data_IF_423123016398
#
_entry.id   IF_423123016398
#
_cell.length_a   1.000
_cell.length_b   1.000
_cell.length_c   1.000
_cell.angle_alpha   90.00
_cell.angle_beta   90.00
_cell.angle_gamma   90.00
#
_symmetry.space_group_name_H-M   'P 1'
#
loop_
_entity.id
_entity.type
_entity.pdbx_description
1 polymer ?
#
# COMPACT_ATOMS: atom_id res chain seq x y z
N UNK A 1 -25.93 -25.08 -34.88
CA UNK A 1 -26.01 -25.77 -32.98
C UNK A 1 -25.49 -24.47 -32.31
N UNK A 2 -26.16 -23.54 -31.98
CA UNK A 2 -25.63 -22.48 -31.05
C UNK A 2 -25.10 -23.03 -29.89
N UNK A 3 -24.34 -22.79 -29.05
CA UNK A 3 -23.75 -23.10 -28.33
C UNK A 3 -24.33 -22.23 -27.17
N UNK A 4 -25.34 -22.34 -26.47
CA UNK A 4 -26.19 -22.17 -25.44
C UNK A 4 -24.85 -21.51 -24.42
N UNK A 5 -24.30 -20.56 -24.04
CA UNK A 5 -23.01 -20.25 -22.98
C UNK A 5 -24.39 -20.36 -21.95
N UNK A 6 -23.54 -21.26 -20.91
CA UNK A 6 -24.28 -21.37 -19.57
C UNK A 6 -23.85 -20.40 -19.11
N UNK A 7 -24.65 -19.30 -18.42
CA UNK A 7 -23.97 -18.14 -17.61
C UNK A 7 -24.23 -18.91 -16.35
N UNK A 8 -22.92 -18.69 -15.75
CA UNK A 8 -22.72 -19.73 -14.33
C UNK A 8 -23.57 -19.05 -13.34
N UNK A 9 -24.45 -19.89 -12.77
CA UNK A 9 -25.80 -19.35 -11.74
C UNK A 9 -25.79 -18.81 -11.30
N UNK A 10 -24.27 -18.40 -10.00
CA UNK A 10 -24.01 -17.94 -9.21
C UNK A 10 -24.09 -16.22 -9.36
N UNK A 11 -24.07 -15.56 -10.91
CA UNK A 11 -24.23 -14.21 -10.72
C UNK A 11 -25.69 -13.95 -11.07
N UNK A 12 -26.33 -14.66 -11.74
CA UNK A 12 -27.80 -14.25 -11.91
C UNK A 12 -28.48 -13.32 -11.51
N UNK A 13 -28.17 -13.44 -9.47
CA UNK A 13 -29.04 -12.51 -8.87
C UNK A 13 -28.32 -10.70 -8.88
N UNK A 14 -27.14 -10.82 -8.92
CA UNK A 14 -26.35 -9.76 -9.28
C UNK A 14 -27.20 -8.88 -11.03
N UNK A 15 -26.86 -9.81 -12.02
CA UNK A 15 -28.20 -9.00 -12.98
C UNK A 15 -28.99 -8.79 -12.90
N UNK A 16 -30.32 -9.51 -11.99
CA UNK A 16 -31.61 -9.05 -11.24
C UNK A 16 -31.36 -7.67 -10.79
N UNK A 17 -30.42 -7.57 -9.99
CA UNK A 17 -30.37 -6.39 -9.50
C UNK A 17 -30.02 -4.97 -9.97
N UNK A 18 -29.25 -5.24 -11.15
CA UNK A 18 -28.61 -4.50 -12.02
C UNK A 18 -30.06 -4.25 -13.13
N UNK A 19 -30.98 -5.04 -13.32
CA UNK A 19 -31.79 -4.40 -14.12
C UNK A 19 -32.96 -3.80 -13.10
N UNK A 20 -33.40 -4.43 -11.90
CA UNK A 20 -34.11 -3.52 -11.28
C UNK A 20 -33.79 -2.37 -10.84
N UNK A 21 -32.47 -2.19 -10.60
CA UNK A 21 -31.86 -0.37 -10.80
C UNK A 21 -32.02 0.59 -11.58
N UNK A 22 -31.93 -0.57 -12.67
CA UNK A 22 -32.55 0.12 -14.02
C UNK A 22 -34.08 0.49 -14.45
N UNK A 23 -34.80 -0.48 -13.79
CA UNK A 23 -36.24 -0.15 -14.07
C UNK A 23 -37.03 0.86 -13.05
N UNK A 24 -35.93 0.87 -12.13
CA UNK A 24 -36.93 2.09 -10.73
C UNK A 24 -37.50 0.97 -10.11
N UNK A 25 -37.66 -0.36 -9.98
CA UNK A 25 -38.16 -1.10 -8.95
C UNK A 25 -37.29 -1.01 -8.07
N UNK A 26 -38.03 -0.38 -6.79
CA UNK A 26 -37.07 -0.53 -5.68
C UNK A 26 -37.26 -1.25 -4.75
N UNK A 27 -38.46 -1.90 -4.12
CA UNK A 27 -39.01 -3.42 -3.31
C UNK A 27 -37.93 -4.66 -3.90
N UNK A 28 -38.23 -5.21 -4.93
CA UNK A 28 -37.47 -6.11 -5.86
C UNK A 28 -35.76 -6.33 -5.57
N UNK A 29 -35.20 -4.86 -5.63
CA UNK A 29 -34.28 -4.75 -5.49
C UNK A 29 -33.63 -4.83 -4.24
N UNK A 30 -34.53 -4.13 -3.15
CA UNK A 30 -34.16 -4.15 -1.81
C UNK A 30 -33.99 -5.82 -1.12
N UNK A 31 -35.12 -6.47 -1.43
CA UNK A 31 -35.14 -7.67 -1.42
C UNK A 31 -34.64 -8.73 -1.44
N UNK A 32 -33.97 -8.65 -3.26
CA UNK A 32 -32.56 -9.16 -3.73
C UNK A 32 -31.06 -9.12 -2.92
N UNK A 33 -31.15 -7.39 -2.65
CA UNK A 33 -30.35 -6.99 -1.94
C UNK A 33 -29.71 -7.79 -0.69
N UNK A 34 -30.57 -8.00 0.16
CA UNK A 34 -30.99 -8.51 1.45
C UNK A 34 -30.84 -9.98 1.27
N UNK A 35 -31.04 -10.38 0.29
CA UNK A 35 -31.38 -12.14 0.18
C UNK A 35 -29.72 -12.10 0.03
N UNK A 36 -29.36 -11.36 -0.90
CA UNK A 36 -27.78 -11.67 -1.42
C UNK A 36 -26.82 -11.29 0.07
N UNK A 37 -26.81 -10.08 0.58
CA UNK A 37 -26.39 -9.55 1.73
C UNK A 37 -26.15 -10.99 2.69
N UNK A 38 -27.52 -11.59 3.09
CA UNK A 38 -27.70 -12.42 4.22
C UNK A 38 -26.88 -13.86 3.81
N UNK A 39 -27.20 -14.48 2.22
CA UNK A 39 -26.61 -15.44 2.11
C UNK A 39 -24.65 -15.61 1.90
N UNK A 40 -24.36 -14.21 1.49
CA UNK A 40 -23.12 -13.84 1.67
C UNK A 40 -22.84 -13.86 3.41
N UNK A 41 -23.53 -13.51 4.47
CA UNK A 41 -23.59 -13.57 5.73
C UNK A 41 -23.44 -14.79 5.96
N UNK A 42 -24.07 -15.80 5.81
CA UNK A 42 -24.11 -17.21 6.12
C UNK A 42 -23.15 -18.09 5.30
N UNK A 43 -22.63 -17.32 4.10
CA UNK A 43 -21.07 -18.41 3.53
C UNK A 43 -20.11 -17.81 4.27
N UNK A 44 -20.37 -16.76 5.34
CA UNK A 44 -19.29 -16.26 5.93
C UNK A 44 -18.68 -16.47 7.06
N UNK A 45 -20.06 -17.01 8.19
CA UNK A 45 -20.38 -17.89 9.04
C UNK A 45 -20.15 -19.43 8.96
N UNK A 46 -20.23 -19.74 7.92
CA UNK A 46 -20.19 -21.20 7.68
C UNK A 46 -18.59 -21.74 6.95
N UNK A 47 -17.94 -20.77 6.64
CA UNK A 47 -16.50 -21.10 6.32
C UNK A 47 -15.46 -20.00 7.18
N UNK A 48 -16.03 -19.59 8.29
CA UNK A 48 -14.71 -18.52 8.83
C UNK A 48 -13.61 -19.46 9.68
N UNK A 49 -14.33 -20.38 10.45
CA UNK A 49 -13.36 -20.90 11.16
C UNK A 49 -12.39 -21.56 10.06
N UNK A 50 -12.37 -22.41 9.10
CA UNK A 50 -11.78 -22.75 7.60
C UNK A 50 -10.69 -21.31 7.46
N UNK A 51 -11.30 -20.18 7.18
CA UNK A 51 -10.76 -19.19 6.64
C UNK A 51 -9.48 -18.72 7.96
N UNK A 52 -10.16 -18.92 9.26
CA UNK A 52 -9.55 -18.39 10.19
C UNK A 52 -8.02 -19.70 10.38
N UNK A 53 -8.29 -20.90 10.37
CA UNK A 53 -7.26 -21.99 10.12
C UNK A 53 -6.26 -21.46 9.02
N UNK A 54 -6.99 -20.79 7.88
CA UNK A 54 -5.66 -20.68 6.79
C UNK A 54 -5.08 -19.51 7.42
N UNK A 55 -5.77 -18.26 7.84
CA UNK A 55 -5.30 -17.17 8.20
C UNK A 55 -3.57 -17.35 9.48
N UNK A 56 -4.25 -18.34 10.14
CA UNK A 56 -3.29 -19.17 11.19
C UNK A 56 -1.91 -19.57 10.75
N UNK A 57 -2.48 -20.73 9.97
CA UNK A 57 -1.15 -21.31 8.81
C UNK A 57 -0.42 -20.50 8.00
N UNK A 58 -0.73 -19.16 7.63
CA UNK A 58 -0.03 -18.01 6.53
C UNK A 58 0.68 -17.28 7.02
N UNK A 59 0.64 -16.61 8.79
CA UNK A 59 1.34 -16.03 9.51
C UNK A 59 2.79 -16.43 9.68
N UNK A 60 2.96 -17.72 8.98
CA UNK A 60 4.67 -18.16 9.71
C UNK A 60 5.36 -17.58 8.37
N UNK A 61 5.64 -16.33 8.37
CA UNK A 61 6.58 -15.51 6.95
C UNK A 61 8.26 -15.75 7.89
N UNK A 62 9.10 -16.51 6.93
CA UNK A 62 10.00 -16.92 7.36
C UNK A 62 11.21 -15.40 7.46
N UNK A 63 10.90 -14.60 6.89
CA UNK A 63 11.34 -13.06 7.07
C UNK A 63 10.88 -11.96 8.12
N UNK A 64 10.51 -12.71 8.90
CA UNK A 64 9.77 -12.05 9.96
C UNK A 64 10.04 -13.00 11.56
N UNK A 65 10.15 -12.16 12.59
CA UNK A 65 11.06 -13.58 13.68
C UNK A 65 9.68 -13.87 14.39
N UNK A 66 9.14 -14.79 14.62
CA UNK A 66 7.83 -15.47 14.59
C UNK A 66 7.35 -14.48 16.37
N UNK A 67 6.57 -13.29 16.25
CA UNK A 67 6.07 -12.41 17.34
C UNK A 67 4.76 -12.01 16.93
N UNK A 68 3.93 -12.26 18.28
CA UNK A 68 2.32 -11.83 17.57
C UNK A 68 2.26 -10.66 17.05
N UNK A 69 2.64 -9.83 16.70
CA UNK A 69 2.41 -8.37 16.45
C UNK A 69 2.01 -8.52 14.78
N UNK A 70 3.45 -9.49 13.86
CA UNK A 70 3.21 -10.20 12.61
C UNK A 70 2.37 -10.71 12.17
N UNK A 71 1.79 -11.20 13.55
CA UNK A 71 0.88 -12.69 13.14
C UNK A 71 -0.49 -11.84 12.47
N UNK A 72 -0.86 -10.51 13.65
CA UNK A 72 -1.88 -9.91 13.73
C UNK A 72 -2.36 -9.14 12.38
N UNK A 73 -0.98 -8.33 12.08
CA UNK A 73 -0.63 -7.72 10.82
C UNK A 73 -1.25 -8.54 9.89
N UNK A 74 -0.84 -9.48 9.30
CA UNK A 74 -1.50 -10.77 8.34
C UNK A 74 -2.85 -10.89 8.05
N UNK A 75 -3.42 -10.71 9.42
CA UNK A 75 -4.77 -10.74 10.04
C UNK A 75 -5.29 -9.32 9.32
N UNK A 76 -4.89 -8.17 10.13
CA UNK A 76 -5.28 -6.80 9.02
C UNK A 76 -5.44 -6.69 7.81
N UNK A 77 -4.32 -7.50 6.75
CA UNK A 77 -4.36 -7.52 5.44
C UNK A 77 -5.35 -8.28 5.00
N UNK A 78 -5.72 -9.19 5.54
CA UNK A 78 -6.92 -10.29 5.30
C UNK A 78 -8.01 -10.01 4.81
N UNK A 79 -8.13 -8.53 6.38
CA UNK A 79 -9.36 -8.25 6.82
C UNK A 79 -9.51 -7.14 5.56
N UNK A 80 -8.68 -6.10 5.08
CA UNK A 80 -8.56 -5.29 4.15
C UNK A 80 -9.11 -6.23 2.70
N UNK A 81 -8.34 -7.07 2.44
CA UNK A 81 -8.37 -7.47 1.44
C UNK A 81 -10.17 -8.11 1.20
N UNK A 82 -10.37 -8.34 1.99
CA UNK A 82 -12.08 -9.09 2.34
C UNK A 82 -13.17 -7.85 2.18
N UNK A 83 -12.78 -6.54 2.51
CA UNK A 83 -13.38 -5.23 2.76
C UNK A 83 -13.92 -4.81 3.64
N UNK A 84 -13.13 -5.20 4.80
CA UNK A 84 -13.52 -5.26 6.40
C UNK A 84 -12.16 -3.67 6.85
N UNK A 85 -12.33 -2.99 6.05
CA UNK A 85 -11.31 -2.09 6.22
C UNK A 85 -10.90 -1.38 7.56
N UNK A 86 -12.41 -0.74 8.03
CA UNK A 86 -12.29 0.03 9.59
C UNK A 86 -12.27 -1.31 10.65
N UNK A 87 -12.50 -2.25 10.13
CA UNK A 87 -11.57 -3.45 11.35
C UNK A 87 -10.74 -3.71 10.55
N UNK A 88 -9.38 -3.57 9.69
CA UNK A 88 -8.17 -3.64 9.55
C UNK A 88 -7.82 -2.33 10.25
N UNK A 89 -7.95 -0.99 9.94
CA UNK A 89 -7.80 -0.19 10.42
C UNK A 89 -7.66 0.04 12.52
N UNK A 90 -8.73 -0.63 12.96
CA UNK A 90 -8.56 -1.17 13.98
C UNK A 90 -7.83 -2.03 14.79
N UNK A 91 -7.58 -2.82 13.36
CA UNK A 91 -6.38 -3.94 14.37
C UNK A 91 -5.25 -3.77 14.11
N UNK A 92 -4.84 -2.42 12.83
CA UNK A 92 -3.27 -1.93 13.21
C UNK A 92 -3.40 -1.22 14.14
N UNK A 93 -4.48 -0.69 14.33
CA UNK A 93 -4.44 0.56 15.77
C UNK A 93 -3.55 -0.29 17.00
N UNK A 94 -4.38 -1.54 17.02
CA UNK A 94 -4.08 -2.85 18.03
C UNK A 94 -2.91 -3.57 18.25
N UNK A 95 -1.81 -3.59 17.06
CA UNK A 95 -0.95 -4.04 16.80
C UNK A 95 0.55 -2.81 17.37
N UNK A 96 -0.11 -1.21 17.38
CA UNK A 96 0.88 -0.60 17.89
C UNK A 96 0.90 -0.42 19.56
N UNK A 97 -0.55 -1.16 19.95
CA UNK A 97 -0.15 -1.32 21.68
C UNK A 97 0.45 -2.52 21.93
N UNK A 98 0.62 -3.87 21.16
CA UNK A 98 0.94 -4.90 21.11
C UNK A 98 2.80 -4.80 21.08
N UNK A 99 2.63 -3.81 20.07
CA UNK A 99 4.38 -3.62 19.77
C UNK A 99 4.95 -3.61 21.44
N UNK A 100 4.39 -2.34 21.79
CA UNK A 100 4.69 -1.87 23.17
C UNK A 100 4.38 -2.67 24.04
N UNK A 101 3.68 -3.44 24.26
CA UNK A 101 3.45 -4.95 25.46
C UNK A 101 4.63 -5.38 25.03
N UNK A 102 4.70 -6.26 23.85
CA UNK A 102 5.98 -7.12 23.66
C UNK A 102 7.60 -6.63 23.70
N UNK A 103 7.64 -5.38 23.72
CA UNK A 103 8.98 -4.39 23.87
C UNK A 103 9.17 -4.28 25.39
N UNK A 104 7.72 -3.92 26.18
CA UNK A 104 7.83 -3.79 27.78
C UNK A 104 8.69 -5.12 27.83
N UNK A 105 7.90 -6.10 27.51
CA UNK A 105 7.93 -7.61 28.19
C UNK A 105 9.60 -7.66 28.47
N UNK A 106 10.37 -7.46 27.49
CA UNK A 106 11.55 -7.76 27.21
C UNK A 106 12.97 -6.77 27.85
N UNK A 107 12.15 -5.75 28.59
CA UNK A 107 13.08 -5.24 29.46
C UNK A 107 12.44 -4.96 31.01
N UNK A 108 13.09 -4.30 31.49
CA UNK A 108 13.06 -4.09 32.99
C UNK A 108 11.84 -2.69 32.43
N UNK A 109 10.56 -2.52 33.19
CA UNK A 109 9.72 -1.36 32.81
C UNK A 109 8.59 -1.16 34.36
N UNK A 110 8.52 0.27 34.68
CA UNK A 110 7.70 -0.29 35.75
C UNK A 110 6.19 0.15 35.77
N UNK A 111 5.76 -0.37 34.76
CA UNK A 111 4.24 -0.56 34.52
C UNK A 111 3.57 -1.85 34.61
N UNK A 112 3.66 -2.45 36.14
CA UNK A 112 3.52 -3.61 36.57
C UNK A 112 3.51 -5.02 35.59
N UNK A 113 2.57 -6.14 35.78
CA UNK A 113 2.61 -7.09 34.80
C UNK A 113 1.40 -6.96 33.76
N UNK A 114 1.24 -7.51 32.81
CA UNK A 114 0.53 -7.92 32.03
C UNK A 114 -0.92 -6.83 31.72
N UNK A 115 -1.68 -7.17 33.42
CA UNK A 115 -3.28 -6.64 33.45
C UNK A 115 -2.91 -5.18 33.48
N UNK A 116 -1.55 -4.92 34.28
CA UNK A 116 -1.33 -3.44 34.54
C UNK A 116 -0.89 -2.86 33.37
N UNK A 117 -0.25 -3.21 32.48
CA UNK A 117 0.12 -2.82 30.78
C UNK A 117 -1.01 -2.08 30.07
N UNK A 118 -2.12 -3.10 29.93
CA UNK A 118 -3.63 -3.00 29.64
C UNK A 118 -4.28 -1.60 30.01
N UNK A 119 -3.97 -1.37 30.96
CA UNK A 119 -4.59 -0.34 31.74
C UNK A 119 -4.00 1.41 31.66
N UNK A 120 -2.74 1.06 30.60
CA UNK A 120 -1.63 2.22 30.77
C UNK A 120 -2.04 3.01 29.31
N UNK A 121 -2.02 4.25 29.19
CA UNK A 121 -2.41 5.09 28.08
C UNK A 121 -1.19 4.65 26.93
N UNK A 122 -1.02 3.92 26.00
CA UNK A 122 -0.29 3.76 25.25
C UNK A 122 0.77 5.07 24.31
N UNK A 123 0.32 6.14 25.11
CA UNK A 123 1.41 7.52 24.41
C UNK A 123 2.14 7.53 26.04
N UNK A 124 2.12 6.78 26.42
CA UNK A 124 2.88 6.86 27.66
C UNK A 124 3.71 5.55 27.35
N UNK A 125 3.58 4.57 26.93
CA UNK A 125 3.88 3.17 26.74
C UNK A 125 5.11 3.90 25.81
N UNK A 126 4.41 4.11 24.70
CA UNK A 126 5.37 4.58 23.17
C UNK A 126 6.23 5.53 23.43
N UNK A 127 6.08 6.72 24.42
CA UNK A 127 7.10 7.32 25.13
C UNK A 127 7.97 6.93 25.45
N UNK A 128 7.76 6.13 26.62
CA UNK A 128 9.02 5.06 27.53
C UNK A 128 9.76 4.86 26.73
N UNK A 129 9.22 3.56 25.92
CA UNK A 129 9.93 2.73 24.90
C UNK A 129 10.51 3.90 23.98
N UNK A 130 10.51 4.81 23.39
CA UNK A 130 11.08 5.86 22.87
C UNK A 130 12.49 6.39 23.43
N UNK A 131 12.61 6.93 24.78
CA UNK A 131 12.88 7.55 25.44
C UNK A 131 14.57 7.09 25.66
N UNK A 132 15.86 7.71 25.41
CA UNK A 132 17.21 7.32 25.51
C UNK A 132 16.99 6.75 26.99
N UNK A 133 17.34 5.57 27.32
CA UNK A 133 17.74 5.15 28.96
C UNK A 133 19.14 5.43 29.52
N UNK A 134 19.67 4.80 27.90
CA UNK A 134 21.54 5.34 28.46
C UNK A 134 21.54 6.32 27.50
N UNK A 135 22.82 7.16 27.74
CA UNK A 135 23.33 8.60 26.88
C UNK A 135 24.42 8.24 27.12
N UNK A 136 25.89 8.55 26.62
CA UNK A 136 26.98 8.76 26.82
C UNK A 136 27.25 10.50 27.48
N UNK A 137 27.86 10.15 28.59
CA UNK A 137 28.35 11.11 28.81
C UNK A 137 28.36 12.93 28.33
N UNK A 138 29.19 12.84 27.31
CA UNK A 138 29.78 13.78 26.75
C UNK A 138 27.75 14.27 25.44
N UNK A 139 27.74 13.44 25.12
CA UNK A 139 26.49 13.26 24.23
C UNK A 139 25.43 14.02 25.19
N UNK A 140 25.47 13.99 26.23
CA UNK A 140 24.17 14.34 27.38
C UNK A 140 24.71 15.84 27.93
N UNK A 141 26.27 16.03 28.05
CA UNK A 141 26.42 17.83 28.20
C UNK A 141 26.17 18.35 27.26
N UNK A 142 26.73 17.86 26.05
CA UNK A 142 26.99 19.01 24.89
C UNK A 142 25.88 18.85 23.59
N UNK A 143 25.55 18.21 23.74
CA UNK A 143 24.00 18.15 22.96
C UNK A 143 22.31 18.21 23.41
N UNK A 144 22.84 17.86 24.76
CA UNK A 144 21.45 17.54 25.62
C UNK A 144 21.33 19.34 25.85
N UNK A 145 22.47 19.21 27.82
CA UNK A 145 22.00 20.03 28.61
C UNK A 145 22.76 21.41 27.65
N UNK A 146 23.87 21.65 27.47
CA UNK A 146 24.39 22.76 26.82
C UNK A 146 23.54 23.53 26.04
N UNK A 147 22.58 23.08 25.16
CA UNK A 147 21.60 23.48 23.86
C UNK A 147 20.28 23.89 24.56
N UNK A 148 19.85 23.56 25.68
CA UNK A 148 18.40 23.76 27.09
C UNK A 148 19.18 25.46 27.22
N UNK A 149 18.22 26.64 27.16
CA UNK A 149 18.12 27.36 27.36
C UNK A 149 17.94 27.83 28.36
N UNK A 150 16.51 27.02 28.82
CA UNK A 150 15.43 27.38 30.10
C UNK A 150 16.02 26.63 31.33
N UNK A 151 16.46 27.63 32.67
CA UNK A 151 17.23 26.58 33.59
C UNK A 151 16.19 25.52 34.19
N UNK A 152 14.71 25.51 34.20
CA UNK A 152 14.07 24.86 34.77
C UNK A 152 13.96 23.58 34.27
N UNK A 153 14.04 23.47 32.59
CA UNK A 153 13.93 22.43 31.60
C UNK A 153 15.54 21.93 31.96
N UNK A 154 16.45 22.53 32.32
CA UNK A 154 18.04 21.86 32.30
C UNK A 154 17.47 21.03 33.73
N UNK A 155 17.57 22.01 35.01
CA UNK A 155 17.10 21.08 35.99
C UNK A 155 15.89 19.80 36.03
N UNK A 156 15.16 20.13 35.69
CA UNK A 156 14.44 18.63 34.96
C UNK A 156 15.03 17.60 34.24
N UNK A 157 15.91 17.50 33.12
CA UNK A 157 16.69 16.85 32.84
C UNK A 157 17.68 16.16 33.54
N UNK A 158 18.19 17.16 34.30
CA UNK A 158 19.55 16.51 34.94
C UNK A 158 18.77 15.77 36.12
N UNK A 159 17.81 16.09 36.77
CA UNK A 159 16.96 15.21 37.72
C UNK A 159 16.62 13.99 37.46
N UNK A 160 16.03 14.05 36.33
CA UNK A 160 15.52 12.51 35.51
C UNK A 160 16.89 11.56 34.96
N UNK A 161 17.83 11.93 34.87
CA UNK A 161 19.50 11.02 34.17
C UNK A 161 20.06 11.31 35.95
N UNK A 162 20.74 9.87 35.98
CA UNK A 162 21.77 10.20 36.53
C UNK A 162 22.97 9.67 35.74
N UNK A 163 24.11 9.99 36.50
CA UNK A 163 25.47 9.90 36.12
C UNK A 163 25.87 8.92 36.51
N UNK A 164 26.40 7.45 36.13
CA UNK A 164 26.99 6.33 36.31
C UNK A 164 28.38 6.87 36.34
N UNK A 165 29.30 6.96 36.99
CA UNK A 165 30.81 7.38 36.97
C UNK A 165 31.62 6.14 36.29
N UNK A 166 31.23 5.13 36.45
CA UNK A 166 32.08 3.76 35.82
C UNK A 166 32.26 3.56 34.39
N UNK A 167 30.64 3.59 33.72
CA UNK A 167 30.45 3.66 32.77
C UNK A 167 30.70 5.05 31.64
N UNK A 168 30.75 6.11 32.74
CA UNK A 168 30.49 7.53 31.73
C UNK A 168 29.19 7.45 31.21
N UNK A 169 28.33 7.35 31.68
CA UNK A 169 27.02 7.29 30.77
C UNK A 169 25.99 7.89 31.88
N UNK A 170 24.67 8.52 31.42
CA UNK A 170 23.99 8.92 31.83
C UNK A 170 22.77 8.36 31.95
N UNK A 171 21.96 7.73 33.30
CA UNK A 171 21.18 6.58 33.13
C UNK A 171 19.65 7.22 33.78
N UNK A 172 18.39 7.03 32.62
CA UNK A 172 17.27 7.53 32.84
C UNK A 172 17.08 7.05 34.32
N UNK A 173 16.11 7.47 35.44
CA UNK A 173 15.88 7.02 36.53
C UNK A 173 14.06 6.97 36.34
N UNK A 174 14.51 5.74 36.34
CA UNK A 174 12.69 5.40 36.04
C UNK A 174 11.95 6.02 37.13
N UNK A 175 12.13 6.09 38.57
CA UNK A 175 11.17 6.41 39.60
C UNK A 175 10.66 8.14 39.14
N UNK A 176 11.27 8.95 38.58
CA UNK A 176 11.35 10.45 38.64
C UNK A 176 10.66 10.72 37.13
N UNK A 177 10.92 9.58 36.52
CA UNK A 177 10.66 9.97 34.64
C UNK A 177 9.37 9.28 33.80
N UNK A 178 9.26 8.39 34.45
CA UNK A 178 8.00 7.27 33.94
C UNK A 178 6.85 8.10 33.87
N UNK A 179 6.04 9.59 34.46
CA UNK A 179 5.06 9.69 34.45
C UNK A 179 4.91 10.47 32.86
N UNK A 180 3.26 10.22 32.73
CA UNK A 180 3.56 11.04 31.40
C UNK A 180 3.22 12.50 30.85
N UNK A 181 3.27 13.25 32.50
CA UNK A 181 3.71 14.64 32.62
C UNK A 181 5.14 15.02 32.14
N UNK A 182 6.41 13.50 32.88
CA UNK A 182 7.15 13.85 32.91
C UNK A 182 7.65 13.81 31.21
N UNK A 183 7.03 12.35 30.82
CA UNK A 183 7.26 11.98 29.24
C UNK A 183 7.43 13.23 28.14
N UNK A 184 6.01 13.69 27.88
CA UNK A 184 5.71 14.86 27.46
C UNK A 184 6.99 15.68 27.61
N UNK A 185 7.30 16.35 28.82
CA UNK A 185 7.97 17.65 28.95
C UNK A 185 9.12 17.32 28.16
N UNK A 186 9.59 15.85 28.73
CA UNK A 186 10.72 15.54 27.87
C UNK A 186 10.67 15.85 26.73
N UNK A 187 9.91 15.10 25.63
CA UNK A 187 10.16 14.96 24.42
C UNK A 187 10.14 16.89 23.91
N UNK A 188 9.41 17.61 24.50
CA UNK A 188 9.10 18.99 24.11
C UNK A 188 10.28 19.66 24.20
N UNK A 189 11.59 18.98 25.31
CA UNK A 189 12.85 19.80 25.44
C UNK A 189 13.32 19.21 24.12
N UNK A 190 13.90 17.64 23.85
CA UNK A 190 13.86 17.49 22.69
C UNK A 190 14.11 17.49 21.78
N UNK A 191 12.38 18.01 21.37
CA UNK A 191 12.27 18.50 19.99
C UNK A 191 12.57 19.72 19.79
N UNK A 192 12.35 20.60 20.83
CA UNK A 192 13.07 22.51 20.82
C UNK A 192 14.71 22.26 20.15
N UNK A 193 15.10 21.30 21.33
CA UNK A 193 17.00 21.39 20.84
C UNK A 193 17.23 20.18 19.38
N UNK A 194 16.30 19.86 19.20
CA UNK A 194 16.40 18.75 17.76
C UNK A 194 17.59 17.60 18.41
N UNK A 195 17.09 17.22 19.52
CA UNK A 195 18.05 16.03 19.55
C UNK A 195 16.58 14.87 19.50
N UNK A 196 17.39 13.93 18.59
CA UNK A 196 16.05 12.91 17.91
C UNK A 196 16.74 11.10 18.16
N UNK A 197 17.61 11.72 18.95
CA UNK A 197 17.82 9.80 19.19
C UNK A 197 16.89 9.17 19.88
N UNK A 198 16.55 7.80 19.58
CA UNK A 198 15.73 6.62 20.63
C UNK A 198 16.34 5.80 20.13
N UNK A 199 15.19 5.02 21.78
CA UNK A 199 15.91 3.38 22.15
C UNK A 199 15.58 2.36 21.50
N UNK A 200 13.88 1.74 21.38
CA UNK A 200 13.76 1.00 20.47
C UNK A 200 12.81 1.18 19.58
N UNK A 201 12.88 1.89 19.22
CA UNK A 201 12.37 2.99 17.90
C UNK A 201 13.06 3.56 16.85
N UNK A 202 13.59 2.73 16.07
CA UNK A 202 14.18 3.66 14.62
C UNK A 202 13.88 4.90 14.43
N UNK A 203 14.57 5.81 14.29
CA UNK A 203 13.79 7.34 13.68
C UNK A 203 12.69 7.59 12.79
N UNK A 204 11.99 6.75 12.21
CA UNK A 204 10.43 6.74 11.62
C UNK A 204 9.60 5.97 12.40
N UNK A 205 9.57 4.73 12.69
CA UNK A 205 9.39 4.11 13.18
C UNK A 205 7.87 4.44 14.50
N UNK A 206 8.68 5.11 15.09
CA UNK A 206 7.89 6.02 16.63
C UNK A 206 6.59 6.94 16.03
N UNK A 207 6.95 7.83 14.81
CA UNK A 207 6.23 8.63 14.50
C UNK A 207 5.20 7.97 13.08
N UNK A 208 5.72 6.91 12.77
CA UNK A 208 4.47 5.59 11.96
C UNK A 208 3.50 5.34 12.96
N UNK A 209 4.17 4.30 14.16
CA UNK A 209 3.19 4.15 15.49
C UNK A 209 2.26 5.06 15.80
N UNK A 210 2.57 6.30 16.37
CA UNK A 210 1.70 7.12 16.47
C UNK A 210 0.57 7.53 15.76
N UNK A 211 1.45 7.73 14.40
CA UNK A 211 0.17 7.65 13.62
C UNK A 211 -0.96 7.17 13.10
N UNK A 212 -0.47 5.48 12.57
CA UNK A 212 -1.56 4.36 12.85
C UNK A 212 -1.84 4.63 14.10
N UNK A 213 -1.99 4.58 15.20
CA UNK A 213 -2.65 4.79 16.18
C UNK A 213 -3.90 5.94 16.40
N UNK A 214 -3.49 7.08 15.96
CA UNK A 214 -4.35 8.52 15.65
C UNK A 214 -5.75 7.98 14.72
N UNK A 215 -4.79 7.56 13.55
CA UNK A 215 -5.87 6.88 12.19
C UNK A 215 -6.88 5.89 13.08
N UNK A 216 -6.21 5.13 13.78
CA UNK A 216 -6.85 4.05 14.24
C UNK A 216 -8.32 4.58 15.38
N UNK A 217 -7.55 5.95 16.20
CA UNK A 217 -8.65 6.34 17.04
C UNK A 217 -10.11 7.21 16.69
N UNK A 218 -9.72 7.34 15.51
CA UNK A 218 -10.99 8.10 14.60
C UNK A 218 -11.69 7.21 14.01
N UNK A 219 -11.33 6.30 13.71
CA UNK A 219 -12.44 4.92 13.55
C UNK A 219 -12.64 4.42 15.02
N UNK A 220 -12.10 3.99 16.02
CA UNK A 220 -12.96 3.73 17.22
C UNK A 220 -14.01 4.62 17.99
N UNK A 221 -13.61 5.86 17.74
CA UNK A 221 -14.41 7.00 18.27
C UNK A 221 -15.35 7.58 17.53
N UNK A 222 -15.62 6.94 16.48
CA UNK A 222 -16.77 7.55 15.59
C UNK A 222 -16.48 8.80 14.71
N UNK A 223 -15.32 9.85 15.02
CA UNK A 223 -14.91 10.50 14.34
C UNK A 223 -14.68 10.58 12.77
N UNK A 224 -15.04 11.66 11.71
CA UNK A 224 -15.12 11.57 10.37
C UNK A 224 -13.47 11.65 9.69
N UNK A 225 -13.69 11.09 9.44
CA UNK A 225 -11.15 10.89 8.42
C UNK A 225 -12.04 11.66 7.68
N UNK A 226 -11.33 12.84 6.90
CA UNK A 226 -11.02 13.21 5.29
C UNK A 226 -10.85 12.27 4.36
N UNK A 227 -10.30 10.99 4.87
CA UNK A 227 -10.37 9.95 3.51
C UNK A 227 -11.47 9.13 3.51
N UNK A 228 -11.35 8.04 2.40
CA UNK A 228 -12.41 7.05 2.93
C UNK A 228 -11.63 5.92 3.27
N UNK A 229 -12.41 4.75 4.11
CA UNK A 229 -12.13 3.80 4.87
C UNK A 229 -11.08 2.86 4.53
N UNK A 230 -11.13 2.62 2.87
CA UNK A 230 -10.22 2.06 2.06
C UNK A 230 -8.96 3.18 1.84
N UNK A 231 -8.89 4.12 1.55
CA UNK A 231 -7.12 5.16 1.85
C UNK A 231 -6.62 4.97 2.99
N UNK A 232 -7.40 5.10 4.05
CA UNK A 232 -6.94 5.12 5.55
C UNK A 232 -6.84 3.70 5.88
N UNK A 233 -7.13 2.66 5.78
CA UNK A 233 -6.88 0.98 5.75
C UNK A 233 -5.43 0.77 5.09
N UNK A 234 -5.34 1.20 3.63
CA UNK A 234 -4.23 0.99 3.15
C UNK A 234 -2.53 1.99 3.45
N UNK A 235 -3.15 3.31 4.27
CA UNK A 235 -2.40 3.67 4.96
C UNK A 235 -1.40 3.06 5.64
N UNK A 236 -2.37 2.78 6.54
CA UNK A 236 -2.14 2.03 8.15
C UNK A 236 -1.38 1.27 7.93
N UNK A 237 -2.15 0.29 6.82
CA UNK A 237 -1.19 -1.65 6.81
C UNK A 237 0.11 -1.09 5.97
N UNK A 238 0.34 -0.17 5.32
CA UNK A 238 1.53 0.55 4.65
C UNK A 238 2.58 0.78 5.96
N UNK A 239 2.05 1.56 6.76
CA UNK A 239 2.71 2.17 7.88
C UNK A 239 3.36 1.49 8.84
N UNK A 240 2.41 0.46 9.30
CA UNK A 240 2.79 -0.90 10.32
C UNK A 240 3.56 -1.79 9.63
N UNK A 241 3.23 -2.03 8.25
CA UNK A 241 4.14 -3.17 7.89
C UNK A 241 5.74 -2.52 8.21
N UNK A 242 6.00 -1.29 7.42
CA UNK A 242 7.33 -0.74 8.03
C UNK A 242 7.96 -0.50 8.75
N UNK A 243 6.83 -0.42 10.30
CA UNK A 243 7.62 -0.50 11.64
C UNK A 243 7.81 -1.86 12.03
N UNK A 244 6.94 -3.07 11.33
CA UNK A 244 7.05 -4.33 11.38
C UNK A 244 8.39 -4.69 10.73
N UNK A 245 8.83 -4.27 9.72
CA UNK A 245 10.12 -4.60 8.90
C UNK A 245 10.83 -3.94 10.00
N UNK A 246 11.14 -2.71 10.28
CA UNK A 246 12.12 -2.14 10.77
C UNK A 246 12.77 -2.67 12.10
N UNK A 247 11.12 -3.85 12.99
CA UNK A 247 11.72 -3.80 14.18
C UNK A 247 11.66 -5.58 14.11
N UNK A 248 11.42 -6.01 13.47
CA UNK A 248 10.77 -7.80 13.42
C UNK A 248 11.82 -8.40 12.43
N UNK A 249 12.31 -7.51 11.51
CA UNK A 249 12.80 -8.02 9.98
C UNK A 249 14.20 -8.83 10.71
N UNK A 250 14.28 -10.17 9.17
CA UNK A 250 15.86 -10.79 9.72
C UNK A 250 16.96 -9.93 9.29
N UNK A 251 17.93 -9.31 9.87
CA UNK A 251 19.05 -8.80 9.58
C UNK A 251 19.59 -9.40 7.94
N UNK A 252 19.76 -10.58 7.94
CA UNK A 252 20.32 -11.84 6.82
C UNK A 252 19.44 -12.61 6.47
N UNK A 253 18.99 -12.40 4.72
CA UNK A 253 18.23 -12.98 4.46
C UNK A 253 19.38 -14.62 4.11
N UNK A 254 18.37 -15.53 4.46
CA UNK A 254 19.05 -16.95 4.70
C UNK A 254 19.23 -17.50 2.93
N UNK A 255 20.51 -17.74 2.79
CA UNK A 255 21.17 -17.63 1.33
C UNK A 255 20.76 -19.26 1.25
N UNK A 256 20.49 -19.70 0.28
CA UNK A 256 19.88 -21.27 -0.56
C UNK A 256 18.71 -21.76 -0.11
N UNK A 257 17.97 -20.66 0.72
CA UNK A 257 16.46 -21.22 1.55
C UNK A 257 15.61 -20.43 0.38
N UNK A 258 14.70 -21.17 0.06
CA UNK A 258 13.58 -20.76 -0.59
C UNK A 258 12.64 -20.07 0.13
N UNK A 259 12.69 -18.54 0.21
CA UNK A 259 11.51 -17.89 1.20
C UNK A 259 10.47 -17.87 0.04
N UNK A 260 9.65 -18.39 0.81
CA UNK A 260 8.42 -18.54 1.21
C UNK A 260 7.97 -17.08 1.08
N UNK A 261 6.99 -16.32 0.69
CA UNK A 261 6.36 -15.69 1.54
C UNK A 261 5.12 -16.36 1.79
N UNK A 262 4.74 -15.28 2.96
CA UNK A 262 2.98 -16.31 3.12
C UNK A 262 2.06 -16.08 2.04
N UNK A 263 2.11 -15.29 0.69
CA UNK A 263 1.62 -15.06 0.01
C UNK A 263 1.66 -15.96 -1.34
N UNK A 264 3.12 -17.21 -1.61
CA UNK A 264 3.63 -18.07 -2.35
C UNK A 264 2.47 -19.30 -2.01
N UNK A 265 1.67 -19.21 -1.47
CA UNK A 265 0.77 -20.71 -1.20
C UNK A 265 -0.76 -20.37 -1.83
N UNK A 266 -0.91 -18.98 -1.92
CA UNK A 266 -2.18 -18.25 -2.50
C UNK A 266 -2.05 -17.29 -2.99
N UNK A 267 -2.16 -17.40 -4.38
CA UNK A 267 -2.26 -15.93 -5.26
C UNK A 267 -3.43 -15.49 -5.86
N UNK A 268 -4.91 -15.89 -5.22
CA UNK A 268 -6.23 -15.61 -5.13
C UNK A 268 -5.77 -13.87 -3.96
N UNK A 269 -5.54 -14.05 -3.13
CA UNK A 269 -4.96 -13.07 -2.05
C UNK A 269 -4.79 -12.02 -2.64
N UNK A 270 -3.94 -12.26 -3.91
CA UNK A 270 -3.26 -10.94 -4.51
C UNK A 270 -3.91 -10.50 -5.81
N UNK A 271 -4.88 -11.05 -5.83
CA UNK A 271 -6.02 -10.18 -7.04
C UNK A 271 -6.74 -8.60 -6.91
N UNK A 272 -6.22 -7.84 -5.69
CA UNK A 272 -6.51 -6.67 -5.71
C UNK A 272 -4.88 -5.74 -5.13
N UNK A 273 -4.27 -6.17 -5.27
CA UNK A 273 -2.72 -5.68 -4.76
C UNK A 273 -1.65 -6.27 -5.38
N UNK A 274 -0.84 -6.00 -5.78
CA UNK A 274 0.55 -6.77 -5.97
C UNK A 274 1.72 -6.14 -5.31
N UNK A 275 1.66 -6.40 -3.56
CA UNK A 275 2.59 -6.48 -2.84
C UNK A 275 2.99 -7.76 -3.49
N UNK A 276 4.10 -7.82 -4.43
CA UNK A 276 6.10 -8.63 -4.58
C UNK A 276 6.28 -7.46 -4.14
N UNK A 277 6.99 -8.20 -2.84
CA UNK A 277 8.46 -7.81 -2.61
C UNK A 277 9.34 -8.64 -3.66
N UNK A 278 9.20 -7.82 -4.76
CA UNK A 278 10.58 -8.23 -6.08
C UNK A 278 12.08 -8.09 -5.27
N UNK A 279 12.14 -9.13 -4.64
CA UNK A 279 13.54 -9.56 -4.50
C UNK A 279 14.50 -9.35 -6.03
N UNK A 280 15.53 -8.52 -5.77
CA UNK A 280 16.19 -8.55 -7.15
C UNK A 280 17.56 -8.72 -6.56
N UNK A 281 18.49 -9.70 -7.59
CA UNK A 281 19.82 -10.51 -7.65
C UNK A 281 20.67 -9.22 -7.10
N UNK A 282 20.58 -8.20 -7.53
CA UNK A 282 21.35 -7.14 -7.45
C UNK A 282 20.64 -5.56 -7.60
N UNK A 283 21.35 -4.23 -6.63
CA UNK A 283 21.11 -3.17 -6.84
C UNK A 283 21.09 -2.74 -7.99
N UNK A 284 21.09 -3.10 -9.43
CA UNK A 284 21.13 -2.73 -10.50
C UNK A 284 19.62 -3.11 -10.95
N UNK A 285 19.38 -4.02 -10.94
CA UNK A 285 17.67 -5.06 -10.96
C UNK A 285 16.77 -4.25 -9.98
N UNK A 286 17.18 -3.89 -8.94
CA UNK A 286 16.64 -3.70 -7.84
C UNK A 286 15.96 -1.76 -8.49
N UNK A 287 17.17 -1.05 -9.14
CA UNK A 287 17.02 -0.18 -9.16
C UNK A 287 16.20 0.16 -10.58
N UNK A 288 16.39 -0.95 -11.66
CA UNK A 288 15.38 -0.81 -12.81
C UNK A 288 14.26 -1.28 -12.32
N UNK A 289 13.28 -2.20 -11.34
CA UNK A 289 12.16 -2.63 -10.67
C UNK A 289 11.59 -0.86 -10.22
N UNK A 290 12.51 -0.13 -8.97
CA UNK A 290 12.08 0.74 -8.38
C UNK A 290 11.79 2.38 -9.73
N UNK A 291 13.02 2.48 -10.80
CA UNK A 291 12.55 3.26 -12.29
C UNK A 291 10.67 2.92 -12.93
N UNK A 292 10.75 1.85 -12.60
CA UNK A 292 9.86 0.77 -13.72
C UNK A 292 10.34 1.48 -14.88
N UNK A 293 11.62 0.71 -14.73
CA UNK A 293 12.22 0.61 -16.17
C UNK A 293 12.12 -0.75 -17.03
N UNK A 294 11.88 -0.81 -18.38
CA UNK A 294 11.66 -2.23 -19.23
C UNK A 294 12.91 -3.07 -18.86
N UNK A 295 12.67 -4.19 -18.81
CA UNK A 295 13.47 -5.83 -18.63
C UNK A 295 13.81 -5.32 -20.22
N UNK A 296 15.00 -5.93 -20.07
CA UNK A 296 15.86 -6.17 -21.32
C UNK A 296 14.98 -7.06 -22.26
N UNK A 297 13.92 -8.00 -22.26
CA UNK A 297 12.92 -8.45 -23.25
C UNK A 297 12.04 -7.94 -22.81
N UNK A 298 11.68 -6.42 -22.41
CA UNK A 298 10.74 -5.51 -22.90
C UNK A 298 11.12 -4.55 -23.21
N UNK A 299 12.25 -4.13 -23.41
CA UNK A 299 12.88 -3.46 -24.25
C UNK A 299 12.66 -3.97 -25.65
N UNK A 300 13.63 -5.20 -26.18
CA UNK A 300 12.93 -5.80 -27.37
C UNK A 300 11.46 -5.88 -27.81
N UNK A 301 10.69 -5.99 -26.70
CA UNK A 301 9.19 -6.43 -27.23
C UNK A 301 8.72 -4.70 -27.50
N UNK A 302 9.43 -3.97 -27.22
CA UNK A 302 9.10 -2.62 -27.78
C UNK A 302 9.55 -1.99 -28.34
N UNK A 303 10.90 -2.32 -29.08
CA UNK A 303 11.65 -1.94 -30.88
C UNK A 303 10.46 -2.77 -31.81
N UNK A 304 9.95 -4.02 -31.06
CA UNK A 304 8.86 -4.99 -32.05
C UNK A 304 7.67 -4.51 -31.79
N UNK A 305 7.54 -3.16 -31.24
CA UNK A 305 5.78 -2.02 -31.77
C UNK A 305 6.04 -1.21 -32.73
N UNK A 306 7.44 -1.25 -33.62
CA UNK A 306 7.56 -0.40 -34.82
C UNK A 306 7.09 -0.76 -35.74
N UNK A 307 6.30 -0.09 -36.00
CA UNK A 307 4.83 -0.73 -37.91
C UNK A 307 4.11 0.25 -37.66
N UNK A 308 3.27 -0.54 -38.39
CA UNK A 308 1.69 -0.28 -39.14
C UNK A 308 0.84 -1.08 -38.17
N UNK A 309 -0.53 -0.42 -37.85
CA UNK A 309 -1.30 -1.32 -37.28
C UNK A 309 -2.68 -0.92 -37.82
N UNK A 310 -3.84 -1.67 -38.10
CA UNK A 310 -5.01 -1.19 -38.48
C UNK A 310 -5.43 -1.38 -37.08
N UNK A 311 -6.67 -0.77 -36.77
CA UNK A 311 -7.38 -0.96 -35.61
C UNK A 311 -8.89 -0.47 -35.65
N UNK A 312 -9.53 -1.56 -34.94
CA UNK A 312 -11.01 -1.08 -34.39
C UNK A 312 -11.35 -0.95 -33.31
N UNK A 313 -11.82 -0.41 -32.67
CA UNK A 313 -12.63 0.09 -30.95
C UNK A 313 -13.79 0.62 -31.04
N UNK A 314 -14.46 0.64 -30.08
CA UNK A 314 -15.75 0.89 -29.46
C UNK A 314 -15.38 2.48 -28.94
N UNK A 315 -16.31 3.60 -29.73
CA UNK A 315 -16.11 5.01 -28.79
C UNK A 315 -17.25 5.18 -27.86
N UNK A 316 -16.83 6.08 -26.91
CA UNK A 316 -17.59 6.25 -25.79
C UNK A 316 -19.57 6.33 -25.94
N UNK A 317 -20.05 6.45 -27.57
CA UNK A 317 -21.22 6.55 -28.43
C UNK A 317 -21.45 5.04 -28.70
N UNK A 318 -20.96 3.97 -28.22
CA UNK A 318 -20.84 2.70 -28.97
C UNK A 318 -20.92 2.63 -30.40
N UNK A 319 -20.41 3.55 -30.54
CA UNK A 319 -19.84 3.09 -32.33
C UNK A 319 -18.30 2.94 -32.54
N UNK A 320 -18.41 1.81 -33.53
CA UNK A 320 -17.60 1.30 -33.80
C UNK A 320 -16.65 2.25 -34.43
N UNK A 321 -15.28 2.45 -34.21
CA UNK A 321 -14.61 3.69 -35.02
C UNK A 321 -13.21 2.71 -35.58
N UNK A 322 -12.85 2.95 -36.90
CA UNK A 322 -11.21 2.06 -37.18
C UNK A 322 -10.67 3.62 -37.53
N UNK A 323 -9.13 3.32 -37.01
CA UNK A 323 -7.69 3.75 -37.60
C UNK A 323 -6.63 3.00 -37.84
N UNK A 324 -5.73 3.60 -37.78
CA UNK A 324 -4.11 3.25 -38.00
C UNK A 324 -3.34 3.54 -37.04
N UNK A 325 -2.38 2.95 -36.77
CA UNK A 325 -1.68 3.38 -35.33
C UNK A 325 -0.40 2.77 -36.52
N UNK A 326 0.60 4.19 -36.16
CA UNK A 326 2.30 3.88 -36.54
C UNK A 326 2.78 4.51 -35.08
N UNK A 327 3.91 3.59 -35.08
CA UNK A 327 4.77 3.46 -34.42
C UNK A 327 5.97 3.75 -35.25
N UNK A 328 7.13 4.86 -35.03
CA UNK A 328 8.65 4.51 -35.72
C UNK A 328 9.19 5.42 -34.40
N UNK A 329 10.79 4.80 -34.76
CA UNK A 329 11.78 5.22 -33.68
C UNK A 329 12.82 6.58 -34.38
N UNK A 330 12.96 7.37 -33.50
CA UNK A 330 13.64 8.62 -34.07
C UNK A 330 14.62 8.58 -32.84
N UNK A 331 15.97 8.74 -33.51
CA UNK A 331 16.94 8.57 -32.23
C UNK A 331 16.96 7.63 -31.36
N UNK A 332 16.70 7.82 -29.55
CA UNK A 332 16.19 6.77 -29.08
C UNK A 332 14.70 7.16 -28.52
N UNK A 333 14.38 7.47 -28.80
CA UNK A 333 12.83 7.56 -28.75
C UNK A 333 11.92 6.96 -29.45
N UNK A 334 10.60 6.29 -29.18
CA UNK A 334 9.60 5.70 -29.53
C UNK A 334 8.28 6.58 -29.88
N UNK A 335 7.94 6.84 -31.07
CA UNK A 335 6.98 7.92 -31.52
C UNK A 335 5.85 7.38 -32.40
N UNK A 336 4.81 8.13 -31.96
CA UNK A 336 3.35 7.19 -32.41
C UNK A 336 2.09 8.28 -32.78
N UNK A 337 1.74 8.05 -33.70
CA UNK A 337 0.49 8.33 -34.37
C UNK A 337 -1.06 8.02 -35.05
N UNK A 338 -1.34 8.43 -34.59
CA UNK A 338 -2.76 7.89 -34.80
C UNK A 338 -3.62 8.13 -35.77
N UNK A 339 -4.06 7.49 -36.77
CA UNK A 339 -4.80 8.13 -38.24
C UNK A 339 -6.14 7.40 -38.09
N UNK A 340 -6.78 8.66 -38.00
CA UNK A 340 -8.80 8.12 -37.68
C UNK A 340 -9.15 7.88 -39.45
N UNK A 341 -9.85 7.09 -39.76
CA UNK A 341 -10.54 6.66 -41.22
C UNK A 341 -11.78 7.92 -40.99
N UNK A 342 -11.61 8.71 -41.30
CA UNK A 342 -13.08 9.45 -41.57
C UNK A 342 -13.36 9.08 -43.27
N UNK A 343 -15.08 8.66 -42.93
CA UNK A 343 -15.48 8.54 -44.04
C UNK A 343 -15.07 9.41 -45.99
N UNK A 344 -14.79 10.97 -45.28
CA UNK A 344 -14.58 12.17 -46.52
C UNK A 344 -14.08 13.25 -45.93
N UNK A 345 -13.08 13.13 -45.37
CA UNK A 345 -11.93 14.69 -45.17
C UNK A 345 -10.63 14.23 -44.91
N UNK A 346 -9.48 14.89 -44.83
CA UNK A 346 -8.31 14.99 -45.18
C UNK A 346 -7.88 14.08 -43.81
N UNK A 347 -7.49 13.02 -43.87
CA UNK A 347 -7.09 12.39 -42.17
C UNK A 347 -5.64 13.09 -41.91
N UNK A 348 -6.58 13.67 -40.31
CA UNK A 348 -5.44 14.32 -39.25
C UNK A 348 -4.68 13.38 -38.38
N UNK A 349 -3.31 12.93 -39.21
CA UNK A 349 -2.27 12.40 -37.77
C UNK A 349 -2.37 13.04 -36.60
N UNK A 350 -2.91 11.92 -35.80
CA UNK A 350 -2.38 12.39 -34.12
C UNK A 350 -1.60 12.23 -33.40
N UNK A 351 -0.83 13.08 -33.01
CA UNK A 351 0.56 12.76 -31.98
C UNK A 351 -0.13 12.16 -31.21
N UNK A 352 1.07 10.90 -30.39
CA UNK A 352 0.66 10.20 -28.90
C UNK A 352 1.47 10.40 -28.43
N UNK A 353 1.63 10.95 -27.04
CA UNK A 353 2.41 10.36 -25.94
C UNK A 353 2.07 8.77 -25.44
N UNK A 354 3.17 8.18 -25.09
CA UNK A 354 3.49 6.77 -25.08
C UNK A 354 4.29 6.63 -23.57
N UNK A 355 3.04 5.75 -22.74
CA UNK A 355 3.88 5.60 -21.57
C UNK A 355 3.64 4.25 -21.32
N UNK A 356 4.71 3.58 -20.63
CA UNK A 356 5.38 2.14 -20.83
C UNK A 356 5.08 1.52 -19.00
N UNK A 357 4.11 0.56 -18.84
CA UNK A 357 4.59 -0.45 -18.30
C UNK A 357 4.35 -1.54 -17.71
N UNK A 358 5.46 -2.39 -17.58
CA UNK A 358 5.41 -3.82 -17.52
C UNK A 358 5.29 -4.58 -18.73
N UNK A 359 3.95 -4.96 -18.63
CA UNK A 359 4.00 -6.41 -19.66
C UNK A 359 2.65 -5.18 -20.62
N UNK A 360 2.36 -3.79 -20.34
CA UNK A 360 1.16 -2.95 -21.17
C UNK A 360 1.97 -1.85 -21.53
N UNK A 361 1.39 -1.04 -22.15
CA UNK A 361 1.39 0.77 -22.45
C UNK A 361 0.12 1.00 -22.52
N UNK A 362 0.72 2.41 -22.47
CA UNK A 362 -0.75 3.42 -22.62
C UNK A 362 -0.48 4.21 -23.96
N UNK A 363 -1.02 4.31 -24.32
CA UNK A 363 -1.07 5.33 -25.61
C UNK A 363 -2.21 6.90 -25.70
N UNK A 364 -1.98 8.38 -25.43
CA UNK A 364 -2.72 8.64 -25.44
C UNK A 364 -2.24 9.95 -26.20
N UNK A 365 -3.18 10.45 -26.82
CA UNK A 365 -3.17 11.93 -28.19
C UNK A 365 -3.55 12.86 -27.68
N UNK A 366 -3.17 13.83 -28.35
CA UNK A 366 -2.68 15.65 -27.34
C UNK A 366 -2.83 16.54 -28.66
N UNK A 367 -3.39 17.38 -28.51
CA UNK A 367 -2.73 18.54 -29.20
C UNK A 367 -1.71 19.06 -29.47
N UNK A 368 -1.08 19.29 -30.25
CA UNK A 368 0.52 19.48 -30.41
C UNK A 368 0.69 20.84 -30.05
N UNK A 369 -0.16 21.79 -30.48
CA UNK A 369 0.10 23.53 -30.20
C UNK A 369 -0.06 23.63 -28.69
N UNK A 370 -1.03 22.87 -27.96
CA UNK A 370 -1.23 23.27 -26.47
C UNK A 370 -0.91 21.97 -25.86
N UNK A 371 -0.57 21.41 -26.24
CA UNK A 371 0.32 19.83 -25.26
C UNK A 371 -0.59 19.29 -24.79
N UNK A 372 -2.12 19.70 -24.64
CA UNK A 372 -3.21 18.99 -24.03
C UNK A 372 -4.03 17.80 -24.44
N UNK A 373 -4.35 17.29 -24.08
CA UNK A 373 -5.58 16.32 -24.11
C UNK A 373 -6.46 16.03 -23.60
N UNK A 374 -7.82 16.53 -25.13
CA UNK A 374 -9.40 16.41 -25.24
C UNK A 374 -10.05 14.90 -24.64
N UNK A 375 -10.80 14.26 -24.06
CA UNK A 375 -11.03 13.41 -23.85
C UNK A 375 -12.08 13.05 -25.11
N UNK A 376 -12.33 14.24 -25.25
CA UNK A 376 -13.79 13.89 -26.32
C UNK A 376 -13.35 14.15 -27.78
N UNK A 377 -11.87 13.93 -27.79
CA UNK A 377 -11.17 14.27 -29.47
C UNK A 377 -10.16 13.09 -29.99
N UNK A 378 -9.34 12.89 -28.75
CA UNK A 378 -8.16 12.15 -29.11
C UNK A 378 -8.53 10.81 -28.47
N UNK A 379 -7.44 10.21 -28.80
CA UNK A 379 -7.69 8.88 -28.28
C UNK A 379 -6.62 8.86 -26.98
N UNK A 380 -7.27 7.38 -26.04
CA UNK A 380 -6.50 7.02 -24.77
C UNK A 380 -6.84 5.49 -24.59
N UNK A 381 -5.21 5.03 -25.17
CA UNK A 381 -5.69 3.75 -24.97
C UNK A 381 -5.04 2.84 -24.01
N UNK A 382 -5.57 1.57 -23.70
CA UNK A 382 -4.42 0.96 -22.77
C UNK A 382 -4.16 -0.36 -23.76
N UNK A 383 -3.19 -0.80 -24.14
CA UNK A 383 -2.68 -1.74 -25.17
C UNK A 383 -1.75 -2.74 -24.60
N UNK A 384 -1.67 -4.21 -24.87
CA UNK A 384 -0.77 -5.49 -24.42
C UNK A 384 -1.02 -6.05 -25.62
N UNK A 385 0.50 -6.96 -25.87
CA UNK A 385 0.54 -7.76 -26.96
C UNK A 385 -0.10 -9.20 -26.83
N UNK A 386 -1.49 -9.47 -27.34
CA UNK A 386 -2.18 -10.64 -27.76
C UNK A 386 -0.83 -11.61 -28.35
N UNK A 387 -0.29 -11.07 -29.18
CA UNK A 387 1.02 -11.63 -30.34
C UNK A 387 1.40 -10.86 -30.62
N UNK A 388 2.95 -10.85 -31.48
CA UNK A 388 3.85 -10.58 -32.24
C UNK A 388 2.97 -9.53 -33.38
N UNK A 389 1.68 -10.03 -33.74
CA UNK A 389 1.18 -9.36 -34.76
C UNK A 389 -0.27 -8.64 -34.47
N UNK A 390 -0.66 -8.95 -32.99
CA UNK A 390 -2.18 -8.54 -32.27
C UNK A 390 -1.75 -7.69 -30.83
N UNK A 391 -1.94 -6.46 -31.29
CA UNK A 391 -2.20 -5.89 -30.03
C UNK A 391 -3.48 -5.62 -29.29
N UNK A 392 -3.96 -6.07 -28.44
CA UNK A 392 -5.51 -5.82 -27.77
C UNK A 392 -5.38 -5.09 -26.08
N UNK A 393 -6.93 -4.12 -25.84
CA UNK A 393 -6.19 -3.71 -24.70
C UNK A 393 -8.10 -2.78 -24.69
N UNK A 394 -8.03 -1.56 -23.75
CA UNK A 394 -9.10 -0.96 -23.51
C UNK A 394 -8.83 0.37 -23.94
N UNK A 395 -10.39 0.87 -24.47
CA UNK A 395 -10.34 2.72 -24.31
C UNK A 395 -10.69 3.30 -23.08
N UNK A 396 -9.53 4.01 -22.42
CA UNK A 396 -9.97 4.80 -22.03
C UNK A 396 -10.23 5.89 -21.05
N UNK A 397 -10.96 6.48 -22.89
CA UNK A 397 -11.82 7.45 -22.68
C UNK A 397 -13.56 7.05 -22.63
N UNK A 398 -13.94 5.74 -22.44
CA UNK A 398 -14.97 5.32 -22.22
C UNK A 398 -15.24 4.05 -22.11
N UNK A 399 -16.28 3.41 -22.04
CA UNK A 399 -16.21 1.55 -22.27
C UNK A 399 -16.22 1.43 -23.66
N UNK A 400 -15.19 0.55 -23.74
CA UNK A 400 -14.78 -0.46 -25.38
C UNK A 400 -13.79 -1.24 -24.94
N UNK A 401 -13.64 -2.27 -26.03
CA UNK A 401 -11.99 -2.95 -26.27
C UNK A 401 -11.47 -2.68 -27.46
N UNK A 402 -10.48 -2.41 -27.41
CA UNK A 402 -9.53 -1.98 -29.01
C UNK A 402 -8.97 -3.35 -29.24
N UNK A 403 -9.12 -3.26 -30.35
CA UNK A 403 -7.52 -4.57 -30.93
C UNK A 403 -7.17 -3.59 -32.69
N UNK A 404 -5.87 -4.00 -32.64
CA UNK A 404 -4.86 -3.37 -33.45
C UNK A 404 -4.30 -4.35 -34.15
N UNK A 405 -4.08 -4.62 -35.38
CA UNK A 405 -3.46 -5.72 -36.24
C UNK A 405 -2.59 -5.18 -36.91
N UNK A 406 -1.23 -5.64 -37.24
CA UNK A 406 -0.15 -5.61 -38.15
C UNK A 406 -0.65 -5.76 -38.92
N UNK A 407 0.19 -4.89 -40.16
CA UNK A 407 -0.48 -4.52 -41.31
C UNK A 407 1.02 -4.42 -42.19
N UNK A 408 2.30 -4.42 -41.72
CA UNK A 408 3.67 -4.35 -41.99
C UNK A 408 3.89 -5.61 -42.48
N UNK A 409 4.34 -6.68 -43.12
CA UNK A 409 5.02 -8.02 -42.90
C UNK A 409 6.43 -7.11 -43.64
#
# INVERSE_FOLDING_TARGET
>A
MSKQIHIISDFEELFKLKEFYKDNKKEPYECTYELISHSLKNEYIDNIDSKVERWINISHVLYFKDVPPVKFYFQAKMLFRDGFYEAAITLSRSICEMICYEKLTQMNHPFGNYSDLELENFRTLVKYLAIPKVIDRLIFEKEIIEKITVNDDKNFIKSVYQLNQEKNTCIFKIETGKTAKNLNRFFDIFEKINFVTKDIFPNNSYDLINKVYDNGNTYVHARKSSNTPKDDAINNLNWIGEVLYELYGVNEIPINQTIKSGYTDFPDICTGMNFALTAFATPEDALTGYLNLPSQKQMKKMLSVKGHWEGEWTSKDNKKKQGNLYFHIEGEYLLGELENLKTNEQADAEPLEIKLFGDYFRIKGFNPNTKRHDKNKHCHFELEFFNDSILIGSNLNGYGKVLFKRTDK
#
